data_IF_645049013505
#
_entry.id   IF_645049013505
#
_cell.length_a   1.000
_cell.length_b   1.000
_cell.length_c   1.000
_cell.angle_alpha   90.00
_cell.angle_beta   90.00
_cell.angle_gamma   90.00
#
_symmetry.space_group_name_H-M   'P 1'
#
loop_
_entity.id
_entity.type
_entity.pdbx_description
1 polymer ?
#
# COMPACT_ATOMS: atom_id res chain seq x y z
N UNK A 1 16.43 13.79 13.89
CA UNK A 1 17.03 13.50 12.88
C UNK A 1 16.98 14.55 11.44
N UNK A 2 17.14 15.73 12.17
CA UNK A 2 16.21 16.98 10.98
C UNK A 2 17.32 17.71 10.48
N UNK A 3 18.75 17.22 9.88
CA UNK A 3 19.64 17.63 8.90
C UNK A 3 18.62 18.02 7.20
N UNK A 4 19.07 19.14 6.87
CA UNK A 4 18.91 19.08 5.41
C UNK A 4 19.54 17.75 5.13
N UNK A 5 20.64 17.69 4.99
CA UNK A 5 21.06 16.64 4.22
C UNK A 5 20.99 15.22 4.50
N UNK A 6 19.80 15.13 5.64
CA UNK A 6 18.84 13.91 5.76
C UNK A 6 17.78 14.39 4.83
N UNK A 7 16.96 15.42 4.95
CA UNK A 7 15.79 15.77 4.07
C UNK A 7 16.20 14.94 2.99
N UNK A 8 17.54 16.26 1.91
CA UNK A 8 18.26 15.84 0.55
C UNK A 8 18.05 14.70 0.15
N UNK A 9 18.68 13.62 1.43
CA UNK A 9 18.77 12.26 1.09
C UNK A 9 17.60 11.22 1.23
N UNK A 10 16.81 11.78 1.69
CA UNK A 10 15.65 10.88 2.07
C UNK A 10 14.60 11.42 0.61
N UNK A 11 14.75 12.72 0.50
CA UNK A 11 13.77 13.58 -0.67
C UNK A 11 14.37 12.39 -1.98
N UNK A 12 16.11 12.35 -2.44
CA UNK A 12 16.61 11.52 -3.68
C UNK A 12 15.99 10.18 -3.67
N UNK A 13 15.97 9.36 -2.06
CA UNK A 13 15.41 7.65 -1.99
C UNK A 13 14.01 7.55 -2.66
N UNK A 14 12.96 8.68 -1.99
CA UNK A 14 11.73 8.79 -2.88
C UNK A 14 11.58 9.05 -4.23
N UNK A 15 12.55 10.14 -4.44
CA UNK A 15 12.38 10.04 -5.99
C UNK A 15 13.03 8.58 -6.86
N UNK A 16 14.19 7.98 -6.28
CA UNK A 16 14.83 6.57 -7.05
C UNK A 16 13.92 5.59 -7.18
N UNK A 17 12.95 5.44 -5.98
CA UNK A 17 11.98 4.59 -5.70
C UNK A 17 10.64 4.82 -6.77
N UNK A 18 10.30 6.10 -7.29
CA UNK A 18 9.09 6.11 -7.84
C UNK A 18 9.51 5.25 -9.31
N UNK A 19 8.29 4.72 -9.92
CA UNK A 19 8.09 3.54 -10.84
C UNK A 19 9.29 2.80 -10.45
N UNK A 20 10.01 1.99 -9.64
CA UNK A 20 11.28 1.25 -9.37
C UNK A 20 10.51 0.14 -9.93
N UNK A 21 9.27 -0.49 -10.03
CA UNK A 21 8.74 -1.79 -9.89
C UNK A 21 8.23 -2.00 -11.69
N UNK A 22 8.78 -0.99 -12.13
CA UNK A 22 8.62 -0.83 -14.19
C UNK A 22 10.00 -0.62 -14.60
N UNK A 23 10.93 0.41 -13.83
CA UNK A 23 12.43 1.07 -14.79
C UNK A 23 13.36 -0.05 -14.05
N UNK A 24 13.90 -0.80 -13.03
CA UNK A 24 14.30 -1.67 -12.60
C UNK A 24 14.84 -3.20 -13.35
N UNK A 25 16.09 -3.43 -13.98
CA UNK A 25 16.12 -4.34 -15.20
C UNK A 25 15.82 -5.83 -14.37
N UNK A 26 14.91 -5.83 -15.43
CA UNK A 26 14.04 -7.52 -14.57
C UNK A 26 12.99 -7.73 -14.07
N UNK A 27 12.38 -5.92 -14.21
CA UNK A 27 11.11 -6.21 -13.34
C UNK A 27 10.18 -6.89 -13.21
N UNK A 28 9.87 -7.44 -14.58
CA UNK A 28 9.12 -8.27 -14.98
C UNK A 28 8.79 -9.48 -14.49
N UNK A 29 9.90 -10.00 -14.08
CA UNK A 29 10.51 -11.59 -12.99
C UNK A 29 9.46 -11.20 -11.93
N UNK A 30 9.33 -9.98 -11.47
CA UNK A 30 8.88 -10.11 -10.03
C UNK A 30 7.22 -9.61 -9.86
N UNK A 31 6.75 -9.59 -11.03
CA UNK A 31 5.27 -9.65 -11.31
C UNK A 31 4.44 -10.32 -10.69
N UNK A 32 3.19 -10.30 -10.38
CA UNK A 32 2.48 -11.56 -9.51
C UNK A 32 1.77 -12.19 -10.78
N UNK A 33 1.89 -13.53 -11.37
CA UNK A 33 1.22 -13.86 -12.28
C UNK A 33 -0.27 -13.65 -11.98
N UNK A 34 -0.61 -13.78 -10.78
CA UNK A 34 -1.80 -13.88 -10.63
C UNK A 34 -2.82 -12.07 -11.09
N UNK A 35 -1.82 -10.98 -10.95
CA UNK A 35 -2.51 -9.66 -11.91
C UNK A 35 -2.53 -10.22 -13.01
N UNK A 36 -2.41 -11.27 -13.73
CA UNK A 36 -3.03 -11.38 -15.38
C UNK A 36 -4.55 -12.14 -15.39
N UNK A 37 -4.70 -12.23 -14.27
CA UNK A 37 -6.29 -12.59 -14.02
C UNK A 37 -7.63 -12.25 -13.31
N UNK A 38 -7.60 -10.77 -13.68
CA UNK A 38 -7.95 -9.98 -13.64
C UNK A 38 -9.81 -10.19 -14.42
N UNK A 39 -10.66 -10.33 -14.28
CA UNK A 39 -11.93 -11.01 -15.08
C UNK A 39 -12.60 -9.45 -15.58
N UNK A 40 -12.42 -9.40 -16.76
CA UNK A 40 -12.61 -8.38 -17.58
C UNK A 40 -12.30 -8.27 -18.76
N UNK A 41 -11.82 -9.31 -19.90
CA UNK A 41 -11.62 -9.00 -21.07
C UNK A 41 -12.82 -9.89 -21.61
N UNK A 42 -14.04 -9.36 -21.74
CA UNK A 42 -15.23 -9.54 -22.62
C UNK A 42 -14.82 -10.49 -24.17
N UNK A 43 -14.23 -11.35 -24.45
CA UNK A 43 -14.17 -12.18 -25.40
C UNK A 43 -15.26 -11.83 -26.69
N UNK A 44 -15.58 -12.52 -28.09
CA UNK A 44 -16.49 -11.66 -28.49
C UNK A 44 -17.44 -13.47 -28.73
N UNK A 45 -18.71 -13.15 -28.33
CA UNK A 45 -19.88 -13.81 -27.88
C UNK A 45 -19.57 -14.63 -29.60
N UNK A 46 -19.76 -16.25 -29.57
CA UNK A 46 -20.60 -17.23 -30.50
C UNK A 46 -21.78 -17.57 -29.58
N UNK A 47 -22.81 -17.53 -30.41
CA UNK A 47 -24.00 -18.30 -29.48
C UNK A 47 -24.73 -19.84 -29.91
N UNK A 48 -25.02 -19.78 -29.21
CA UNK A 48 -26.42 -21.05 -28.99
C UNK A 48 -25.81 -22.97 -29.04
N UNK A 49 -26.60 -23.40 -28.33
CA UNK A 49 -27.30 -23.93 -28.09
C UNK A 49 -27.63 -24.87 -27.18
N UNK A 50 -29.38 -24.95 -26.71
CA UNK A 50 -30.03 -25.54 -26.12
C UNK A 50 -30.22 -27.04 -25.76
N UNK A 51 -30.20 -27.41 -24.47
CA UNK A 51 -31.19 -28.60 -23.76
C UNK A 51 -31.24 -28.76 -22.88
N UNK A 52 -32.50 -28.76 -22.46
CA UNK A 52 -33.39 -29.06 -20.91
C UNK A 52 -32.78 -30.20 -19.95
N UNK A 53 -33.20 -30.19 -19.33
CA UNK A 53 -33.36 -31.30 -18.25
C UNK A 53 -33.73 -30.87 -16.83
N UNK A 54 -34.96 -31.00 -16.50
CA UNK A 54 -35.39 -31.12 -14.62
C UNK A 54 -35.17 -32.71 -14.22
N UNK A 55 -35.36 -32.06 -12.72
CA UNK A 55 -35.17 -33.11 -11.69
C UNK A 55 -34.25 -33.89 -10.99
N UNK A 56 -34.11 -33.68 -9.55
CA UNK A 56 -34.28 -34.62 -8.63
C UNK A 56 -32.62 -34.54 -7.33
N UNK A 57 -32.75 -34.19 -6.14
CA UNK A 57 -31.45 -34.90 -5.30
C UNK A 57 -31.12 -33.99 -4.39
N UNK A 58 -31.53 -33.80 -3.28
CA UNK A 58 -30.94 -33.10 -1.66
C UNK A 58 -29.52 -34.07 -1.93
N UNK A 59 -28.49 -33.12 -1.85
CA UNK A 59 -27.64 -33.14 -0.49
C UNK A 59 -26.37 -31.72 -0.52
N UNK A 60 -26.40 -31.52 0.95
CA UNK A 60 -24.90 -30.75 1.12
C UNK A 60 -24.08 -31.03 1.01
N UNK A 61 -23.54 -29.80 0.60
CA UNK A 61 -21.92 -30.33 1.02
C UNK A 61 -21.38 -28.49 0.98
N UNK A 62 -21.59 -27.13 1.45
CA UNK A 62 -20.89 -26.13 1.55
C UNK A 62 -19.41 -26.44 0.85
N UNK A 63 -19.23 -26.07 0.06
CA UNK A 63 -18.02 -25.62 -0.74
C UNK A 63 -17.72 -24.18 -0.65
N UNK A 64 -16.95 -24.14 0.93
CA UNK A 64 -15.89 -23.32 1.15
C UNK A 64 -14.93 -22.98 0.17
N UNK A 65 -15.39 -21.74 -0.51
CA UNK A 65 -14.42 -21.65 -1.64
C UNK A 65 -12.93 -20.91 -0.48
N UNK A 66 -12.41 -22.02 -0.22
CA UNK A 66 -11.27 -21.23 0.83
C UNK A 66 -9.91 -21.95 0.28
N UNK A 67 -9.49 -21.36 -0.99
CA UNK A 67 -8.24 -21.49 -2.19
C UNK A 67 -7.82 -20.57 -2.51
N UNK A 68 -7.33 -19.42 -1.61
CA UNK A 68 -5.99 -18.86 -2.04
C UNK A 68 -5.87 -17.66 -1.06
N UNK A 69 -5.90 -18.46 0.36
CA UNK A 69 -4.85 -17.85 1.37
C UNK A 69 -3.63 -18.32 1.04
N UNK A 70 -3.11 -17.46 -0.03
CA UNK A 70 -1.19 -17.50 0.21
C UNK A 70 -0.99 -16.92 1.14
N UNK A 71 -0.92 -17.64 2.45
CA UNK A 71 -0.28 -16.86 3.66
C UNK A 71 0.49 -16.40 3.59
N UNK A 72 0.56 -14.66 3.33
CA UNK A 72 1.75 -14.15 3.14
C UNK A 72 2.29 -13.97 4.90
N UNK A 73 1.99 -14.09 5.91
CA UNK A 73 2.37 -14.19 7.23
C UNK A 73 3.28 -15.10 7.63
N UNK A 74 3.86 -15.96 6.66
CA UNK A 74 5.13 -16.63 6.46
C UNK A 74 6.31 -15.86 5.24
N UNK A 75 5.93 -14.72 4.93
CA UNK A 75 6.83 -14.43 3.78
C UNK A 75 8.38 -14.49 4.20
N UNK A 76 9.00 -15.55 4.40
CA UNK A 76 10.43 -15.93 3.87
C UNK A 76 11.47 -14.72 3.08
N UNK A 77 11.09 -13.72 3.25
CA UNK A 77 12.21 -12.86 2.86
C UNK A 77 13.00 -13.94 1.33
N UNK A 78 13.00 -14.17 0.13
CA UNK A 78 13.19 -15.04 -0.68
C UNK A 78 14.69 -15.28 -0.10
N UNK A 79 15.43 -16.42 0.14
CA UNK A 79 16.34 -16.72 0.71
C UNK A 79 17.66 -16.94 -0.24
N UNK A 80 18.38 -15.69 -0.26
CA UNK A 80 19.26 -14.96 -1.07
C UNK A 80 20.73 -15.33 -1.20
N UNK A 81 21.05 -16.03 -2.00
CA UNK A 81 22.79 -16.60 -1.81
C UNK A 81 23.50 -15.72 -1.80
N UNK A 82 22.92 -14.14 -2.60
CA UNK A 82 24.10 -13.11 -2.65
C UNK A 82 23.11 -11.93 -1.91
N UNK A 83 24.34 -10.94 -1.35
CA UNK A 83 23.63 -9.71 -0.69
C UNK A 83 23.48 -9.08 -1.97
N UNK A 84 21.84 -7.82 -1.50
CA UNK A 84 21.64 -6.83 -2.31
C UNK A 84 22.80 -5.51 -3.03
N UNK A 85 22.49 -5.71 -4.07
CA UNK A 85 24.06 -4.27 -4.63
C UNK A 85 23.40 -3.41 -5.11
N UNK A 86 23.87 -2.16 -5.09
CA UNK A 86 23.05 -0.87 -5.99
C UNK A 86 22.05 -0.20 -5.95
N UNK A 87 21.44 -0.31 -7.30
CA UNK A 87 19.64 -0.04 -7.21
C UNK A 87 18.76 -1.16 -6.61
N UNK A 88 19.41 -2.44 -6.03
CA UNK A 88 18.75 -3.66 -5.61
C UNK A 88 18.00 -2.92 -4.54
N UNK A 89 19.25 -2.62 -3.70
CA UNK A 89 18.79 -1.71 -2.39
C UNK A 89 17.32 -0.84 -1.83
N UNK A 90 17.10 -0.37 -2.72
CA UNK A 90 16.18 0.76 -2.92
C UNK A 90 14.66 0.49 -2.57
N UNK A 91 14.46 -1.61 -2.89
CA UNK A 91 13.12 -2.01 -2.86
C UNK A 91 13.51 -3.19 -1.89
N UNK A 92 14.13 -3.13 -1.05
CA UNK A 92 14.39 -4.23 0.10
C UNK A 92 13.67 -3.81 1.14
N UNK A 93 13.15 -4.92 1.60
CA UNK A 93 12.02 -4.68 3.07
C UNK A 93 12.90 -4.42 4.10
N UNK A 94 14.26 -4.06 4.75
CA UNK A 94 14.66 -3.77 5.27
C UNK A 94 14.91 -1.82 5.01
N UNK A 95 14.70 -1.41 4.02
CA UNK A 95 14.81 0.09 3.90
C UNK A 95 13.08 0.79 4.57
N UNK A 96 12.21 -0.04 4.75
CA UNK A 96 10.90 -0.03 5.89
C UNK A 96 11.02 0.31 7.10
N UNK A 97 12.56 -0.06 7.66
CA UNK A 97 12.64 0.24 9.18
C UNK A 97 13.80 1.96 8.88
N UNK A 98 14.33 2.30 7.98
CA UNK A 98 14.60 3.40 8.06
C UNK A 98 14.00 4.62 7.63
N UNK A 99 12.87 4.41 6.99
CA UNK A 99 11.81 4.96 7.02
C UNK A 99 10.65 5.23 7.83
N UNK A 100 10.38 4.37 8.47
CA UNK A 100 9.58 4.14 9.41
C UNK A 100 10.30 5.03 11.20
N UNK A 101 11.81 4.54 11.05
CA UNK A 101 12.37 5.94 12.23
C UNK A 101 12.17 7.43 11.34
N UNK A 102 12.50 7.60 10.55
CA UNK A 102 12.96 8.97 10.23
C UNK A 102 10.98 9.61 10.24
N UNK A 103 9.98 8.47 10.28
CA UNK A 103 8.72 9.21 10.86
C UNK A 103 8.29 8.98 12.05
N UNK A 104 8.91 8.72 13.39
CA UNK A 104 8.91 8.21 14.09
C UNK A 104 9.87 9.91 15.04
N UNK A 105 11.36 9.98 14.44
CA UNK A 105 12.44 10.39 15.14
C UNK A 105 11.87 11.87 14.62
N UNK A 106 11.43 12.38 12.74
CA UNK A 106 11.71 13.78 12.81
C UNK A 106 10.77 14.63 13.32
N UNK A 107 10.82 15.96 12.88
CA UNK A 107 10.07 16.97 13.38
C UNK A 107 9.87 18.06 11.91
N UNK A 108 10.97 17.69 11.13
CA UNK A 108 10.90 18.16 9.23
C UNK A 108 9.77 18.01 8.78
N UNK A 109 8.43 18.26 8.57
CA UNK A 109 8.01 17.94 7.61
C UNK A 109 8.22 17.62 6.34
N UNK A 110 8.88 18.13 5.89
CA UNK A 110 9.61 17.35 4.38
C UNK A 110 10.29 16.10 4.48
N UNK A 111 10.95 16.16 5.70
CA UNK A 111 11.76 14.74 5.41
C UNK A 111 10.41 13.65 5.86
N UNK A 112 9.19 13.89 6.68
CA UNK A 112 8.03 13.12 7.06
C UNK A 112 7.22 12.65 5.69
N UNK A 113 7.44 14.01 4.51
CA UNK A 113 6.25 13.98 3.44
C UNK A 113 7.52 13.41 2.42
N UNK A 114 8.65 13.26 2.81
CA UNK A 114 9.66 12.59 2.03
C UNK A 114 9.64 11.23 2.38
N UNK A 115 9.94 10.87 3.50
CA UNK A 115 9.70 9.19 3.86
C UNK A 115 8.12 8.59 3.93
N UNK A 116 7.30 9.46 3.89
CA UNK A 116 6.04 8.56 3.69
C UNK A 116 5.68 8.19 2.02
N UNK A 117 6.76 8.87 1.25
CA UNK A 117 6.28 9.46 0.13
C UNK A 117 7.31 7.99 -0.91
N UNK A 118 8.50 7.73 -0.07
CA UNK A 118 8.91 6.41 -0.06
C UNK A 118 8.12 5.25 -0.19
N UNK A 119 7.34 5.33 1.14
CA UNK A 119 6.58 4.03 1.57
C UNK A 119 5.36 3.73 0.22
N UNK A 120 4.91 4.88 0.04
CA UNK A 120 3.74 5.33 -0.81
C UNK A 120 4.36 4.61 -2.70
N UNK A 121 5.64 5.38 -2.52
CA UNK A 121 6.58 4.73 -4.04
C UNK A 121 6.84 3.02 -3.96
N UNK A 122 6.75 2.46 -2.87
CA UNK A 122 7.30 1.07 -2.87
C UNK A 122 6.06 0.10 -2.87
N UNK A 123 5.17 0.95 -1.83
CA UNK A 123 4.19 -0.17 -2.04
C UNK A 123 2.81 -0.17 -2.88
N UNK A 124 3.66 0.26 -3.87
CA UNK A 124 2.61 0.74 -5.07
C UNK A 124 2.90 -0.45 -5.93
N UNK A 125 1.61 -1.15 -6.99
CA UNK A 125 1.52 -1.91 -7.81
C UNK A 125 1.58 -3.07 -7.70
N UNK A 126 1.02 -4.28 -8.28
CA UNK A 126 0.90 -5.54 -8.12
C UNK A 126 2.65 -6.43 -8.49
N UNK A 127 3.48 -5.98 -7.60
CA UNK A 127 5.01 -6.13 -7.96
C UNK A 127 5.47 -6.87 -6.53
N UNK A 128 6.34 -8.36 -6.52
CA UNK A 128 6.93 -8.89 -5.50
C UNK A 128 7.50 -8.35 -4.58
N UNK A 129 8.21 -7.49 -4.72
CA UNK A 129 8.94 -6.57 -3.45
C UNK A 129 7.68 -5.68 -2.84
N UNK A 130 6.80 -4.92 -3.65
CA UNK A 130 5.94 -4.11 -2.80
C UNK A 130 4.81 -5.10 -2.50
N UNK A 131 4.39 -6.28 -2.23
CA UNK A 131 3.83 -7.34 -1.47
C UNK A 131 4.91 -7.46 -0.21
N UNK A 132 6.15 -7.72 -0.63
CA UNK A 132 7.28 -7.53 0.49
C UNK A 132 7.40 -6.42 1.55
N UNK A 133 7.03 -5.46 1.15
CA UNK A 133 6.62 -3.72 1.61
C UNK A 133 5.90 -3.71 2.33
N UNK A 134 4.47 -3.74 1.48
CA UNK A 134 3.72 -3.82 2.71
C UNK A 134 3.05 -4.79 3.76
N UNK A 135 3.53 -6.04 3.99
CA UNK A 135 3.60 -6.70 4.86
C UNK A 135 4.32 -6.09 6.16
N UNK A 136 6.22 -5.28 5.24
CA UNK A 136 7.11 -5.48 6.27
C UNK A 136 6.76 -4.02 7.10
N UNK A 137 5.96 -3.22 6.63
CA UNK A 137 5.32 -1.79 7.16
C UNK A 137 4.35 -2.18 8.32
N UNK A 138 3.53 -3.62 8.32
CA UNK A 138 2.45 -3.98 8.67
C UNK A 138 3.93 -4.59 9.91
N UNK A 139 4.79 -5.50 10.06
CA UNK A 139 5.41 -6.61 11.22
C UNK A 139 6.33 -5.47 11.73
N UNK A 140 6.64 -4.08 11.18
CA UNK A 140 7.21 -3.29 11.87
C UNK A 140 6.49 -2.36 12.45
N UNK A 141 5.35 -2.05 12.65
CA UNK A 141 4.27 -1.49 13.46
C UNK A 141 3.94 -0.36 12.64
N UNK A 142 4.23 -0.27 11.50
CA UNK A 142 4.27 0.98 10.37
C UNK A 142 3.15 1.81 10.43
N UNK A 143 1.92 1.29 10.45
CA UNK A 143 0.68 1.25 9.76
C UNK A 143 -0.12 2.50 11.19
N UNK A 144 0.12 1.72 12.52
CA UNK A 144 0.30 2.67 13.79
C UNK A 144 0.88 3.97 13.32
N UNK A 145 2.14 4.16 13.24
CA UNK A 145 2.91 5.54 12.77
C UNK A 145 2.05 6.29 11.57
N UNK A 146 2.04 5.55 10.79
CA UNK A 146 1.49 6.34 9.97
C UNK A 146 -0.14 7.33 10.00
N UNK A 147 -0.75 6.03 10.77
CA UNK A 147 -2.55 6.68 10.70
C UNK A 147 -2.27 8.12 12.02
N UNK A 148 -1.06 8.02 12.87
CA UNK A 148 -0.62 9.31 14.09
C UNK A 148 -0.53 10.11 12.93
N UNK A 149 0.32 10.08 11.76
CA UNK A 149 0.51 11.48 11.36
C UNK A 149 -0.90 11.96 10.52
N UNK A 150 -1.91 11.23 10.23
CA UNK A 150 -2.74 12.15 9.66
C UNK A 150 -3.03 12.99 10.55
N UNK A 151 -2.76 13.19 11.72
CA UNK A 151 -2.80 13.91 12.50
C UNK A 151 -1.89 15.52 12.27
N UNK A 152 -0.78 15.39 11.44
CA UNK A 152 -0.37 16.71 11.19
C UNK A 152 -0.62 17.85 10.51
N UNK A 153 -0.27 18.82 11.20
CA UNK A 153 -0.67 20.01 10.55
C UNK A 153 -0.54 20.40 9.14
N UNK A 154 0.59 19.28 8.61
CA UNK A 154 1.12 20.03 7.75
C UNK A 154 0.33 18.96 6.24
N UNK A 155 -0.59 19.59 5.60
CA UNK A 155 -1.41 19.33 4.55
C UNK A 155 -0.28 18.08 3.43
N UNK A 156 0.76 18.45 3.31
CA UNK A 156 1.49 17.51 2.24
C UNK A 156 2.04 16.42 2.78
N UNK A 157 2.36 16.31 4.86
CA UNK A 157 2.67 14.94 5.19
C UNK A 157 1.28 14.07 5.20
N UNK A 158 -0.04 15.07 5.51
CA UNK A 158 -1.06 14.60 5.52
C UNK A 158 -2.05 13.60 4.04
N UNK A 159 -1.25 14.56 3.07
CA UNK A 159 -1.22 13.75 1.91
C UNK A 159 -1.06 12.17 1.76
N UNK A 160 0.47 12.70 1.48
CA UNK A 160 1.70 11.44 1.15
C UNK A 160 1.85 10.34 1.96
N UNK A 161 1.07 10.44 3.45
CA UNK A 161 0.68 9.29 4.12
C UNK A 161 -1.20 8.95 3.99
N UNK A 162 -2.01 9.92 3.69
CA UNK A 162 -3.21 9.28 2.95
C UNK A 162 -2.81 8.26 1.96
N UNK A 163 -2.29 8.84 1.02
CA UNK A 163 -1.70 7.92 -0.09
C UNK A 163 -1.11 6.50 0.24
N UNK A 164 0.08 6.51 1.06
CA UNK A 164 0.60 5.41 1.77
C UNK A 164 -0.30 4.75 2.40
N UNK A 165 -0.83 4.75 2.60
CA UNK A 165 -2.01 4.34 3.88
C UNK A 165 -2.92 3.43 2.38
N UNK A 166 -3.97 3.95 1.59
CA UNK A 166 -4.19 3.41 0.20
C UNK A 166 -3.73 2.35 -0.61
N UNK A 167 -1.83 2.63 -0.64
CA UNK A 167 -1.54 1.81 -1.23
C UNK A 167 -1.24 0.03 -0.46
N UNK A 168 -1.13 0.61 0.71
CA UNK A 168 -0.87 -0.34 2.17
C UNK A 168 -2.20 -1.41 2.24
N UNK A 169 -3.64 -0.67 1.52
CA UNK A 169 -4.54 -1.45 2.06
C UNK A 169 -4.33 -2.76 0.53
N UNK A 170 -3.65 -2.32 -0.32
CA UNK A 170 -3.80 -3.56 -1.33
C UNK A 170 -3.84 -4.61 -0.53
N UNK A 171 -2.53 -4.96 0.11
CA UNK A 171 -2.67 -6.16 1.11
C UNK A 171 -3.85 -6.32 1.90
N UNK A 172 -4.41 -7.35 1.55
CA UNK A 172 -6.15 -7.75 2.55
C UNK A 172 -5.76 -7.65 4.09
N UNK A 173 -4.76 -8.09 4.52
CA UNK A 173 -4.48 -7.94 6.20
C UNK A 173 -4.47 -6.41 6.53
N UNK A 174 -3.66 -5.37 5.82
CA UNK A 174 -3.55 -3.99 5.89
C UNK A 174 -4.56 -3.32 5.78
N UNK A 175 -5.88 -3.93 4.92
CA UNK A 175 -7.19 -3.07 4.31
C UNK A 175 -7.68 -3.56 5.60
N UNK A 176 -7.85 -4.38 6.64
CA UNK A 176 -8.61 -5.00 7.63
C UNK A 176 -7.91 -4.09 8.88
N UNK A 177 -7.07 -4.03 9.12
CA UNK A 177 -6.38 -3.56 10.42
C UNK A 177 -6.25 -1.52 10.11
N UNK A 178 -6.20 -1.25 8.69
CA UNK A 178 -6.85 0.13 9.16
C UNK A 178 -8.03 0.81 8.78
N UNK A 179 -8.74 -0.50 8.44
CA UNK A 179 -10.47 -0.39 8.63
C UNK A 179 -10.38 -0.18 10.23
N UNK A 180 -9.86 -0.52 11.03
CA UNK A 180 -10.24 -1.44 12.37
C UNK A 180 -9.77 0.27 13.52
N UNK A 181 -9.00 0.60 13.24
CA UNK A 181 -8.20 1.56 13.87
C UNK A 181 -8.13 3.28 12.95
N UNK A 182 -7.98 3.38 12.08
CA UNK A 182 -7.60 4.39 10.87
C UNK A 182 -8.78 5.12 10.46
N UNK A 183 -9.93 4.43 10.74
CA UNK A 183 -11.39 5.62 9.84
C UNK A 183 -11.39 6.42 10.63
N UNK A 184 -11.10 6.35 11.77
CA UNK A 184 -11.75 8.04 13.18
C UNK A 184 -10.54 8.92 12.51
N UNK A 185 -9.75 8.95 12.26
CA UNK A 185 -8.46 9.99 12.04
C UNK A 185 -8.64 10.77 10.52
N UNK A 186 -9.15 9.58 9.65
CA UNK A 186 -9.27 9.44 8.02
C UNK A 186 -10.42 10.60 7.81
N UNK A 187 -11.61 10.39 8.97
CA UNK A 187 -13.01 11.14 8.45
C UNK A 187 -12.69 12.28 9.29
N UNK A 188 -11.95 12.36 10.20
CA UNK A 188 -11.50 13.26 10.96
C UNK A 188 -10.97 15.05 10.05
N UNK A 189 -10.34 14.11 9.38
CA UNK A 189 -9.50 15.14 8.22
C UNK A 189 -10.12 15.67 7.28
N UNK A 190 -11.74 14.97 6.85
CA UNK A 190 -12.79 15.66 5.99
C UNK A 190 -13.47 16.93 6.41
N UNK A 191 -13.57 17.44 5.15
CA UNK A 191 -15.00 18.76 5.26
C UNK A 191 -16.04 18.72 6.53
N UNK A 192 -16.34 18.38 7.56
CA UNK A 192 -17.86 18.25 7.86
C UNK A 192 -18.23 20.09 8.09
N UNK A 193 -19.58 19.71 7.91
CA UNK A 193 -20.53 20.94 8.06
C UNK A 193 -21.03 21.70 9.19
N UNK A 194 -20.45 20.95 10.23
CA UNK A 194 -20.35 21.87 11.66
C UNK A 194 -19.05 22.44 12.14
N UNK A 195 -19.20 23.64 13.16
CA UNK A 195 -18.64 24.50 13.50
C UNK A 195 -16.87 24.16 14.11
N UNK A 196 -16.60 22.75 13.99
CA UNK A 196 -15.19 22.80 13.88
C UNK A 196 -14.44 23.18 12.82
N UNK A 197 -13.66 23.81 13.06
CA UNK A 197 -12.61 23.87 11.60
C UNK A 197 -12.18 22.03 11.31
N UNK A 198 -13.08 22.08 10.39
CA UNK A 198 -11.64 21.01 9.37
C UNK A 198 -10.81 21.75 9.14
N UNK A 199 -9.46 20.74 9.17
CA UNK A 199 -7.94 21.09 9.20
C UNK A 199 -8.57 21.84 7.44
N UNK A 200 -7.85 23.10 7.26
CA UNK A 200 -8.02 23.61 5.51
C UNK A 200 -7.35 22.48 4.82
N UNK A 201 -7.07 21.64 4.70
CA UNK A 201 -6.79 20.82 4.09
C UNK A 201 -6.61 21.14 1.98
N UNK A 202 -5.83 21.08 1.46
CA UNK A 202 -6.13 21.26 -0.34
C UNK A 202 -7.35 20.06 -0.97
N UNK A 203 -8.08 20.45 -1.62
CA UNK A 203 -8.34 19.58 -2.16
C UNK A 203 -8.25 18.19 -2.89
N UNK A 204 -6.85 18.42 -3.23
CA UNK A 204 -5.85 16.71 -3.48
C UNK A 204 -6.15 16.41 -2.46
N UNK A 205 -5.76 16.49 -0.78
CA UNK A 205 -5.47 16.05 0.23
C UNK A 205 -7.24 15.29 0.06
N UNK A 206 -8.41 16.02 0.45
CA UNK A 206 -9.41 15.52 0.58
C UNK A 206 -9.56 14.20 -0.04
N UNK A 207 -9.24 14.64 -1.67
CA UNK A 207 -9.13 13.65 -2.37
C UNK A 207 -8.52 12.01 -2.18
N UNK A 208 -7.36 12.18 -1.68
CA UNK A 208 -6.46 11.21 -1.09
C UNK A 208 -7.25 10.63 -0.26
N UNK A 209 -7.58 11.50 0.65
CA UNK A 209 -8.09 10.82 2.04
C UNK A 209 -9.51 9.85 1.76
N UNK A 210 -10.43 10.33 1.13
CA UNK A 210 -11.51 9.86 0.19
C UNK A 210 -11.24 8.16 -0.61
N UNK A 211 -10.22 8.44 -1.42
CA UNK A 211 -9.68 7.56 -2.09
C UNK A 211 -9.09 6.10 -1.01
N UNK A 212 -8.33 6.90 0.22
CA UNK A 212 -8.26 5.69 1.19
C UNK A 212 -9.23 5.17 2.41
N UNK A 213 -10.61 5.45 2.04
CA UNK A 213 -11.55 5.34 2.46
C UNK A 213 -12.48 4.41 1.93
N UNK A 214 -12.26 4.24 0.11
CA UNK A 214 -12.87 3.05 -0.54
C UNK A 214 -12.37 1.66 -0.71
#
# INVERSE_FOLDING_TARGET
MDNKSVENCVCIMRNLSYHVHKEVPGAEKFQDPSALQAPGSAGPQRKKKDDAGCFGGKKAKGRKNCDNDKSYDTLDLPKRTEPSKGFELLYQPEVVRLYLSLLTESQNYNTLEAAAGALQNLSAGQWTWSNYIRATVRKEKGLPILVELLRSDSDKVVRAVAIALRNLSIDRRNKDLIGSYAMRDLVSNLPSGQQRPAKNLEEDTVVAILNTIH
#
